data_IF_195598212035
#
_entry.id   IF_195598212035
#
_cell.length_a   1.000
_cell.length_b   1.000
_cell.length_c   1.000
_cell.angle_alpha   90.00
_cell.angle_beta   90.00
_cell.angle_gamma   90.00
#
_symmetry.space_group_name_H-M   'P 1'
#
loop_
_entity.id
_entity.type
_entity.pdbx_description
1 polymer ?
#
# COMPACT_ATOMS: atom_id res chain seq x y z
N UNK A 1 -21.65 -2.03 5.57
CA UNK A 1 -20.52 -1.68 5.67
C UNK A 1 -19.51 -2.70 5.22
N UNK A 2 -18.51 -2.41 4.58
CA UNK A 2 -17.64 -3.18 3.66
C UNK A 2 -16.26 -2.66 4.28
N UNK A 3 -15.40 -3.50 4.38
CA UNK A 3 -13.97 -3.80 4.63
C UNK A 3 -12.58 -4.74 3.96
N UNK A 4 -11.94 -4.20 3.71
CA UNK A 4 -10.69 -4.88 2.79
C UNK A 4 -9.40 -5.14 3.52
N UNK A 5 -9.35 -6.32 3.53
CA UNK A 5 -7.75 -6.49 3.92
C UNK A 5 -7.08 -6.87 3.28
N UNK A 6 -5.75 -6.21 2.39
CA UNK A 6 -5.00 -6.45 1.06
C UNK A 6 -3.73 -6.69 1.90
N UNK A 7 -3.04 -7.94 2.14
CA UNK A 7 -1.95 -7.89 2.37
C UNK A 7 -1.48 -9.47 1.65
N UNK A 8 -0.03 -9.19 1.99
CA UNK A 8 0.74 -10.41 1.20
C UNK A 8 0.76 -10.50 0.12
N UNK A 9 0.90 -9.62 -0.62
CA UNK A 9 0.85 -9.87 -2.24
C UNK A 9 1.48 -8.71 -2.63
N UNK A 10 2.38 -9.63 -3.74
CA UNK A 10 3.46 -8.34 -4.43
C UNK A 10 2.75 -7.49 -5.67
N UNK A 11 1.55 -7.73 -5.45
CA UNK A 11 0.95 -6.88 -6.94
C UNK A 11 -0.69 -6.83 -6.55
N UNK A 12 -1.36 -6.31 -7.21
CA UNK A 12 -2.35 -5.80 -7.42
C UNK A 12 -2.96 -6.23 -8.85
N UNK A 13 -3.75 -6.80 -9.31
CA UNK A 13 -4.37 -7.26 -10.30
C UNK A 13 -5.45 -6.16 -10.60
N UNK A 14 -5.80 -5.66 -12.02
CA UNK A 14 -7.35 -4.92 -12.10
C UNK A 14 -8.09 -6.36 -11.56
N UNK A 15 -8.17 -7.17 -11.79
CA UNK A 15 -9.49 -7.61 -11.58
C UNK A 15 -9.72 -7.27 -9.51
N UNK A 16 -8.91 -7.70 -8.98
CA UNK A 16 -9.00 -7.23 -7.82
C UNK A 16 -9.25 -6.05 -7.71
N UNK A 17 -8.80 -4.79 -7.85
CA UNK A 17 -9.21 -3.45 -8.47
C UNK A 17 -10.99 -3.92 -8.38
N UNK A 18 -11.47 -4.13 -9.43
CA UNK A 18 -12.66 -3.82 -9.48
C UNK A 18 -13.32 -4.43 -8.38
N UNK A 19 -13.20 -5.34 -7.73
CA UNK A 19 -13.63 -6.79 -6.76
C UNK A 19 -13.88 -5.66 -5.49
N UNK A 20 -13.03 -5.29 -5.03
CA UNK A 20 -12.53 -4.23 -4.53
C UNK A 20 -13.27 -2.61 -4.31
N UNK A 21 -13.53 -2.23 -4.83
CA UNK A 21 -13.73 -0.72 -5.09
C UNK A 21 -14.53 0.02 -4.33
N UNK A 22 -14.51 1.08 -3.98
CA UNK A 22 -15.16 1.65 -2.81
C UNK A 22 -15.97 0.92 -1.65
N UNK A 23 -15.15 0.32 -1.11
CA UNK A 23 -15.25 -0.37 -0.16
C UNK A 23 -15.45 1.16 1.17
N UNK A 24 -16.11 0.55 2.33
CA UNK A 24 -15.89 2.29 3.29
C UNK A 24 -14.50 2.40 4.14
N UNK A 25 -13.94 0.41 4.08
CA UNK A 25 -12.95 1.01 4.87
C UNK A 25 -11.63 0.12 4.16
N UNK A 26 -10.28 0.39 4.49
CA UNK A 26 -9.36 -0.41 3.50
C UNK A 26 -8.27 -0.49 4.58
N UNK A 27 -7.55 -1.99 4.90
CA UNK A 27 -6.42 -2.28 5.41
C UNK A 27 -5.11 -2.69 4.57
N UNK A 28 -4.30 -1.52 3.96
CA UNK A 28 -3.48 -1.87 2.46
C UNK A 28 -2.10 -1.95 2.78
N UNK A 29 -1.40 -3.00 2.28
CA UNK A 29 -0.22 -3.75 2.89
C UNK A 29 0.85 -1.95 2.37
N UNK A 30 1.81 -1.17 3.71
CA UNK A 30 2.52 -0.88 2.95
C UNK A 30 4.07 -0.84 3.04
N UNK A 31 4.48 -2.29 2.94
CA UNK A 31 5.45 -3.21 3.54
C UNK A 31 7.04 -2.70 3.97
N UNK A 32 7.49 -1.93 2.88
CA UNK A 32 8.47 -1.46 2.93
C UNK A 32 9.00 -0.10 2.09
N UNK A 33 9.78 0.94 2.10
CA UNK A 33 10.46 1.69 1.06
C UNK A 33 11.36 1.09 0.48
N UNK A 34 11.21 1.69 -1.14
CA UNK A 34 12.22 0.57 -2.17
C UNK A 34 13.86 1.14 -1.80
N UNK A 35 13.98 2.45 -1.43
CA UNK A 35 15.59 2.62 -1.35
C UNK A 35 15.82 2.03 -0.20
N UNK A 36 14.98 2.12 1.50
CA UNK A 36 15.38 0.68 2.60
C UNK A 36 15.34 0.11 2.20
N UNK A 37 14.94 -0.89 1.45
CA UNK A 37 14.83 -2.04 1.08
C UNK A 37 16.76 -2.98 0.18
N UNK A 38 16.66 -1.95 -0.73
CA UNK A 38 18.05 -1.63 -1.75
C UNK A 38 18.97 -2.12 -0.97
N UNK A 39 18.88 -0.82 0.90
CA UNK A 39 20.21 -0.39 1.10
C UNK A 39 20.24 -1.33 2.37
N UNK A 40 19.10 -1.48 2.55
CA UNK A 40 19.10 -2.44 4.05
C UNK A 40 19.79 -3.92 4.16
N UNK A 41 19.67 -4.45 5.39
CA UNK A 41 20.37 -5.33 5.51
C UNK A 41 20.40 -7.12 4.76
N UNK A 42 19.28 -6.64 4.26
CA UNK A 42 18.48 -8.14 3.77
C UNK A 42 19.44 -8.71 2.56
N UNK A 43 19.57 -10.06 2.42
CA UNK A 43 20.15 -10.32 1.46
C UNK A 43 19.35 -10.49 0.05
N UNK A 44 20.63 -10.58 -1.03
CA UNK A 44 19.40 -10.01 -2.80
C UNK A 44 18.93 -11.14 -2.83
N UNK A 45 19.19 -12.14 -2.76
CA UNK A 45 17.60 -13.13 -2.83
C UNK A 45 16.46 -13.21 -2.31
N UNK A 46 16.81 -12.57 -1.03
CA UNK A 46 15.33 -12.17 0.02
C UNK A 46 14.55 -11.27 -0.35
N UNK A 47 15.77 -10.12 -0.94
CA UNK A 47 15.19 -8.70 -1.46
C UNK A 47 14.23 -9.01 -3.34
N UNK A 48 14.71 -9.81 -3.80
CA UNK A 48 14.14 -10.21 -5.09
C UNK A 48 13.14 -11.18 -4.53
N UNK A 49 12.52 -11.31 -3.94
CA UNK A 49 11.42 -12.33 -3.17
C UNK A 49 10.60 -11.12 -2.44
N UNK A 50 10.77 -10.23 -1.79
CA UNK A 50 10.14 -9.46 -1.76
C UNK A 50 9.55 -8.35 -2.32
N UNK A 51 10.05 -8.05 -3.68
CA UNK A 51 9.82 -7.21 -4.41
C UNK A 51 9.06 -7.93 -5.76
N UNK A 52 8.87 -9.40 -5.91
CA UNK A 52 8.23 -10.15 -6.53
C UNK A 52 6.52 -10.07 -6.41
N UNK A 53 5.96 -10.64 -7.62
CA UNK A 53 4.78 -10.58 -7.33
C UNK A 53 3.98 -11.48 -6.15
N UNK A 54 4.62 -12.38 -5.36
CA UNK A 54 4.09 -12.91 -4.35
C UNK A 54 5.04 -12.47 -3.31
N UNK A 55 5.47 -11.23 -3.19
CA UNK A 55 6.12 -10.96 -2.41
C UNK A 55 5.50 -9.42 -1.39
N UNK A 56 5.64 -8.09 -0.87
CA UNK A 56 4.87 -7.90 -0.43
C UNK A 56 4.99 -6.37 -1.46
N UNK A 57 3.61 -5.78 -1.16
CA UNK A 57 3.62 -4.04 -1.80
C UNK A 57 4.60 -3.25 -1.28
N UNK A 58 5.16 -2.83 -2.09
CA UNK A 58 6.03 -0.92 -1.18
C UNK A 58 4.89 -0.06 -0.98
N UNK A 59 5.48 0.97 -0.25
CA UNK A 59 4.91 1.98 0.01
C UNK A 59 4.34 2.47 -1.10
N UNK A 60 5.27 2.59 -2.07
CA UNK A 60 4.72 3.31 -3.45
C UNK A 60 3.61 2.22 -4.08
N UNK A 61 3.68 1.29 -4.05
CA UNK A 61 2.75 0.12 -4.75
C UNK A 61 1.22 0.40 -3.84
N UNK A 62 1.11 0.41 -2.74
CA UNK A 62 0.07 0.44 -1.63
C UNK A 62 -0.45 1.68 -1.93
N UNK A 63 0.08 2.48 -1.85
CA UNK A 63 -0.74 3.83 -1.77
C UNK A 63 -1.28 4.19 -3.72
N UNK A 64 -0.33 3.30 -4.71
CA UNK A 64 -1.21 3.30 -6.06
C UNK A 64 -2.18 2.40 -5.74
N UNK A 65 -2.32 1.22 -5.23
CA UNK A 65 -3.27 0.72 -5.56
C UNK A 65 -4.64 1.03 -4.15
N UNK A 66 -4.60 2.01 -3.77
CA UNK A 66 -5.39 2.47 -2.88
C UNK A 66 -5.93 3.46 -3.72
N UNK A 67 -4.96 4.63 -3.94
CA UNK A 67 -6.24 5.96 -5.17
C UNK A 67 -6.52 5.21 -6.41
N UNK A 68 -6.69 3.70 -6.41
CA UNK A 68 -7.56 3.26 -7.89
C UNK A 68 -8.70 2.84 -6.66
N UNK A 69 -8.73 2.50 -6.00
CA UNK A 69 -9.95 1.58 -5.33
C UNK A 69 -10.48 2.61 -4.53
N UNK A 70 -10.28 3.16 -3.47
CA UNK A 70 -10.89 4.35 -2.99
C UNK A 70 -12.21 5.24 -3.86
N UNK A 71 -13.07 5.45 -2.85
CA UNK A 71 -14.27 5.83 -3.74
C UNK A 71 -14.98 6.65 -2.71
N UNK A 72 -16.41 7.22 -3.37
CA UNK A 72 -16.96 8.43 -2.34
C UNK A 72 -17.65 7.63 -0.85
N UNK A 73 -17.85 6.58 -0.98
CA UNK A 73 -18.08 5.84 0.44
C UNK A 73 -16.65 5.42 1.17
N UNK A 74 -15.58 5.39 0.86
CA UNK A 74 -14.43 4.93 1.74
C UNK A 74 -13.77 5.87 2.85
N UNK A 75 -14.37 5.60 3.96
CA UNK A 75 -14.29 6.81 5.41
C UNK A 75 -12.35 6.49 5.60
N UNK A 76 -11.95 5.20 5.78
CA UNK A 76 -11.32 4.74 6.45
C UNK A 76 -9.88 4.58 5.98
N UNK A 77 -8.67 4.72 5.95
CA UNK A 77 -7.47 3.46 5.39
C UNK A 77 -6.79 3.39 6.62
N UNK A 78 -6.42 2.09 6.58
CA UNK A 78 -5.24 1.87 7.22
C UNK A 78 -3.81 1.30 6.50
N UNK A 79 -2.75 1.64 7.12
CA UNK A 79 -1.60 0.96 6.54
C UNK A 79 -0.80 0.42 7.05
N UNK A 80 -0.98 -1.10 6.92
CA UNK A 80 -0.54 -2.09 7.65
C UNK A 80 0.78 -3.38 7.20
N UNK A 81 1.08 -3.96 7.75
CA UNK A 81 2.02 -4.99 7.54
C UNK A 81 3.45 -4.70 7.08
N UNK A 82 3.71 -3.60 7.93
CA UNK A 82 5.12 -2.56 7.72
C UNK A 82 6.31 -3.58 7.91
N UNK A 83 7.56 -3.63 7.47
CA UNK A 83 8.75 -4.04 7.67
C UNK A 83 9.28 -3.06 8.31
N UNK A 84 9.74 -3.95 9.81
CA UNK A 84 10.58 -3.55 10.68
C UNK A 84 11.99 -2.75 10.28
N UNK A 85 12.31 -3.46 9.08
CA UNK A 85 13.81 -2.95 8.76
C UNK A 85 13.87 -2.05 7.21
N UNK A 86 12.67 -2.35 6.97
CA UNK A 86 12.65 -1.41 5.69
C UNK A 86 12.03 -0.37 5.52
N UNK A 87 11.15 0.40 6.41
CA UNK A 87 10.26 1.05 6.21
C UNK A 87 10.12 1.91 7.77
N UNK A 88 9.87 2.72 8.15
CA UNK A 88 9.05 3.94 8.58
C UNK A 88 7.67 4.41 8.82
N UNK A 89 6.82 4.19 10.02
CA UNK A 89 5.64 4.46 10.07
C UNK A 89 5.71 6.19 9.00
N UNK A 90 5.81 6.85 9.61
CA UNK A 90 6.17 8.36 8.93
C UNK A 90 6.39 8.51 7.52
N UNK A 91 7.44 7.41 7.21
CA UNK A 91 7.96 7.35 5.60
C UNK A 91 6.74 6.47 4.90
N UNK A 92 5.80 5.63 5.37
CA UNK A 92 4.71 4.96 4.77
C UNK A 92 3.23 5.80 4.96
N UNK A 93 3.21 6.83 5.69
CA UNK A 93 2.18 7.54 5.56
C UNK A 93 2.64 8.73 4.45
N UNK A 94 3.64 9.66 4.96
CA UNK A 94 4.04 10.30 3.82
C UNK A 94 4.00 9.70 2.55
N UNK A 95 4.20 8.17 2.01
CA UNK A 95 3.88 8.15 0.95
C UNK A 95 2.88 8.29 0.03
N UNK A 96 1.92 7.91 1.12
CA UNK A 96 0.41 7.62 1.28
C UNK A 96 -0.10 8.90 0.49
N UNK A 97 0.10 9.53 1.93
CA UNK A 97 -0.54 11.05 1.27
C UNK A 97 0.57 12.02 0.13
N UNK A 98 1.57 11.64 -0.17
CA UNK A 98 1.37 12.61 -1.45
C UNK A 98 1.43 11.84 -2.35
N UNK A 99 0.85 10.77 -2.65
CA UNK A 99 0.06 10.28 -3.77
C UNK A 99 -0.84 10.53 -3.37
N UNK A 100 -1.79 11.11 -2.41
CA UNK A 100 -3.51 11.00 -2.68
C UNK A 100 -3.38 12.66 -3.43
N UNK A 101 -2.34 13.35 -2.20
CA UNK A 101 -1.98 14.96 -2.87
C UNK A 101 -2.16 14.96 -4.04
N UNK A 102 -1.25 14.08 -5.14
CA UNK A 102 -1.19 14.03 -6.62
C UNK A 102 -2.35 13.85 -7.42
N UNK A 103 -3.88 13.62 -6.88
CA UNK A 103 -4.62 13.32 -7.39
C UNK A 103 -6.08 14.44 -6.92
N UNK A 104 -6.91 14.23 -7.75
CA UNK A 104 -7.83 15.43 -7.61
C UNK A 104 -9.36 15.01 -7.44
N UNK A 105 -9.24 13.35 -7.19
CA UNK A 105 -10.14 12.44 -6.98
C UNK A 105 -10.83 12.08 -5.38
N UNK A 106 -9.53 12.19 -4.46
CA UNK A 106 -9.59 11.67 -3.56
C UNK A 106 -10.28 12.68 -2.50
N UNK A 107 -11.19 12.62 -1.79
CA UNK A 107 -11.93 13.88 -0.59
C UNK A 107 -10.70 13.39 0.59
N UNK A 108 -10.73 14.28 1.89
CA UNK A 108 -10.31 13.75 2.97
C UNK A 108 -10.88 12.51 3.20
N UNK A 109 -9.14 11.76 3.98
CA UNK A 109 -9.21 10.57 4.43
C UNK A 109 -8.60 10.07 5.86
N UNK A 110 -8.55 9.39 6.29
CA UNK A 110 -7.05 9.36 7.34
C UNK A 110 -6.62 8.29 7.27
N UNK A 111 -5.23 7.86 7.93
CA UNK A 111 -4.97 6.36 7.81
C UNK A 111 -4.53 6.25 9.46
#
# INVERSE_FOLDING_TARGET
QSFVILTDTGYVSDRVVQTIKNADGYLIECNHDPEMLRMGPYSWPLKQRILGDTGHLSNEEGAGALMEVIGERTKRVFLGHRSQHNNMRSLAHLTVAXTAASTTTCGPWRT
#
